data_IF_243080952501
#
_entry.id   IF_243080952501
#
_cell.length_a   1.000
_cell.length_b   1.000
_cell.length_c   1.000
_cell.angle_alpha   90.00
_cell.angle_beta   90.00
_cell.angle_gamma   90.00
#
_symmetry.space_group_name_H-M   'P 1'
#
loop_
_entity.id
_entity.type
_entity.pdbx_description
1 polymer ?
#
# COMPACT_ATOMS: atom_id res chain seq x y z
N UNK A 1 22.08 -24.17 13.68
CA UNK A 1 21.07 -24.06 12.16
C UNK A 1 22.30 -23.90 10.85
N UNK A 2 22.77 -24.48 10.24
CA UNK A 2 23.69 -24.12 8.94
C UNK A 2 23.16 -23.13 7.89
N UNK A 3 24.10 -22.57 7.37
CA UNK A 3 24.25 -21.23 6.39
C UNK A 3 22.68 -21.81 5.73
N UNK A 4 23.17 -23.05 5.35
CA UNK A 4 21.69 -23.40 4.02
C UNK A 4 20.80 -23.50 4.50
N UNK A 5 20.54 -24.37 5.89
CA UNK A 5 19.44 -24.48 6.59
C UNK A 5 18.76 -23.00 6.80
N UNK A 6 19.74 -22.08 7.40
CA UNK A 6 19.05 -20.35 7.15
C UNK A 6 18.29 -20.22 5.96
N UNK A 7 18.69 -20.33 5.50
CA UNK A 7 18.77 -19.92 3.49
C UNK A 7 17.47 -20.52 3.15
N UNK A 8 17.09 -21.86 3.52
CA UNK A 8 15.80 -22.22 3.11
C UNK A 8 14.39 -22.46 4.38
N UNK A 9 14.99 -21.85 5.18
CA UNK A 9 13.88 -21.30 6.40
C UNK A 9 13.34 -20.22 6.02
N UNK A 10 14.39 -19.18 5.25
CA UNK A 10 13.84 -17.76 4.97
C UNK A 10 13.05 -17.99 3.43
N UNK A 11 13.66 -18.55 2.75
CA UNK A 11 12.57 -18.57 1.58
C UNK A 11 11.24 -19.32 1.68
N UNK A 12 10.87 -20.67 2.72
CA UNK A 12 9.86 -20.78 3.53
C UNK A 12 8.90 -20.01 3.75
N UNK A 13 9.46 -18.96 4.54
CA UNK A 13 8.99 -17.84 5.65
C UNK A 13 8.50 -16.62 4.43
N UNK A 14 9.23 -16.37 3.69
CA UNK A 14 8.92 -15.69 2.59
C UNK A 14 7.56 -16.04 1.94
N UNK A 15 7.85 -17.82 1.35
CA UNK A 15 6.52 -18.18 0.13
C UNK A 15 5.00 -18.78 0.90
N UNK A 16 5.76 -18.98 2.50
CA UNK A 16 4.46 -18.69 3.10
C UNK A 16 3.72 -17.43 3.64
N UNK A 17 4.75 -16.14 4.03
CA UNK A 17 4.00 -14.77 4.19
C UNK A 17 3.19 -14.39 2.69
N UNK A 18 3.82 -14.57 1.74
CA UNK A 18 3.26 -14.87 0.75
C UNK A 18 1.86 -15.10 0.26
N UNK A 19 1.93 -16.33 0.40
CA UNK A 19 0.46 -17.22 0.18
C UNK A 19 -0.56 -16.53 0.92
N UNK A 20 -0.12 -16.50 2.45
CA UNK A 20 -1.03 -15.74 3.27
C UNK A 20 -1.61 -14.60 2.74
N UNK A 21 -0.80 -13.52 2.36
CA UNK A 21 -1.20 -12.53 2.08
C UNK A 21 -2.27 -12.56 0.59
N UNK A 22 -1.95 -12.93 -0.51
CA UNK A 22 -3.18 -13.61 -1.06
C UNK A 22 -4.58 -14.30 -1.03
N UNK A 23 -4.57 -15.26 0.07
CA UNK A 23 -5.13 -15.84 0.60
C UNK A 23 -6.18 -14.81 1.42
N UNK A 24 -5.56 -13.96 2.34
CA UNK A 24 -6.17 -12.39 2.88
C UNK A 24 -6.67 -11.76 1.60
N UNK A 25 -5.96 -11.05 0.91
CA UNK A 25 -6.41 -10.36 -0.29
C UNK A 25 -7.80 -10.96 -1.12
N UNK A 26 -8.24 -12.66 -1.16
CA UNK A 26 -9.47 -13.41 -2.19
C UNK A 26 -10.25 -12.80 -0.83
N UNK A 27 -9.66 -13.37 0.31
CA UNK A 27 -10.79 -13.11 2.01
C UNK A 27 -11.69 -11.93 1.56
N UNK A 28 -10.65 -10.53 1.87
CA UNK A 28 -10.97 -9.74 1.99
C UNK A 28 -12.00 -9.07 0.77
N UNK A 29 -11.72 -9.30 -0.66
CA UNK A 29 -12.31 -9.24 -1.54
C UNK A 29 -13.72 -9.47 -1.46
N UNK A 30 -13.60 -10.93 -1.29
CA UNK A 30 -14.97 -11.89 -0.75
C UNK A 30 -15.80 -11.16 -0.26
N UNK A 31 -15.15 -10.57 1.03
CA UNK A 31 -16.31 -10.29 2.13
C UNK A 31 -16.66 -8.74 1.74
N UNK A 32 -15.96 -8.32 0.73
CA UNK A 32 -16.37 -6.59 0.03
C UNK A 32 -17.44 -6.98 -1.29
N UNK A 33 -17.03 -7.35 -1.78
CA UNK A 33 -18.42 -8.39 -2.68
C UNK A 33 -19.48 -8.34 -2.09
N UNK A 34 -19.42 -9.57 -0.59
CA UNK A 34 -20.56 -9.75 -0.20
C UNK A 34 -21.38 -9.08 0.53
N UNK A 35 -20.34 -7.57 0.54
CA UNK A 35 -21.05 -6.10 1.38
C UNK A 35 -20.65 -6.81 2.94
N UNK A 36 -20.02 -7.73 3.10
CA UNK A 36 -19.89 -8.58 4.46
C UNK A 36 -18.75 -7.71 5.27
N UNK A 37 -17.88 -7.04 4.86
CA UNK A 37 -16.52 -6.19 5.47
C UNK A 37 -17.05 -5.03 6.45
N UNK A 38 -16.60 -5.01 7.74
CA UNK A 38 -17.33 -3.68 8.25
C UNK A 38 -15.89 -3.30 8.71
N UNK A 39 -15.91 -1.98 9.00
CA UNK A 39 -14.90 -0.95 9.66
C UNK A 39 -14.94 -0.88 10.78
N UNK A 40 -13.82 -1.06 11.08
CA UNK A 40 -13.98 -1.27 13.01
C UNK A 40 -13.75 0.27 13.46
N UNK A 41 -14.23 1.22 13.57
CA UNK A 41 -13.94 2.53 14.01
C UNK A 41 -13.55 2.39 15.42
N UNK A 42 -11.73 2.37 15.70
CA UNK A 42 -11.57 2.78 17.50
C UNK A 42 -10.45 3.58 17.16
N UNK A 43 -9.95 3.89 18.24
CA UNK A 43 -8.86 5.11 18.49
C UNK A 43 -7.79 4.42 18.20
N UNK A 44 -7.14 4.99 17.33
CA UNK A 44 -5.39 4.47 17.21
C UNK A 44 -4.48 5.83 17.05
N UNK A 45 -3.48 5.46 17.17
CA UNK A 45 -2.31 6.21 17.40
C UNK A 45 -1.84 6.24 15.71
N UNK A 46 -2.23 7.02 14.85
CA UNK A 46 -1.77 6.98 13.41
C UNK A 46 0.00 7.51 13.43
N UNK A 47 0.49 8.19 14.01
CA UNK A 47 2.14 8.32 14.41
C UNK A 47 2.52 7.11 14.44
N UNK A 48 2.27 6.10 15.06
CA UNK A 48 2.86 5.03 15.38
C UNK A 48 2.94 3.70 14.21
N UNK A 49 1.57 4.25 13.59
CA UNK A 49 0.77 3.30 12.69
C UNK A 49 1.82 4.12 11.38
N UNK A 50 2.43 5.21 11.16
CA UNK A 50 3.20 5.41 9.43
C UNK A 50 4.23 5.31 10.30
N UNK A 51 4.67 5.15 11.96
CA UNK A 51 6.56 4.68 11.68
C UNK A 51 6.72 3.25 11.51
N UNK A 52 5.54 2.62 12.27
CA UNK A 52 5.67 1.55 12.08
C UNK A 52 6.03 0.62 10.22
N UNK A 53 5.25 1.85 9.39
CA UNK A 53 5.32 1.14 8.27
C UNK A 53 6.57 1.81 7.74
N UNK A 54 6.95 3.06 8.33
CA UNK A 54 8.32 3.77 7.75
C UNK A 54 9.54 2.86 7.97
N UNK A 55 9.68 2.19 9.23
CA UNK A 55 10.27 1.30 9.60
C UNK A 55 10.74 -0.49 8.62
N UNK A 56 9.07 -0.90 8.59
CA UNK A 56 9.44 -1.79 7.57
C UNK A 56 9.98 -1.68 6.39
N UNK A 57 9.27 -0.63 5.51
CA UNK A 57 9.70 -0.33 4.07
C UNK A 57 10.78 0.19 3.99
N UNK A 58 11.94 1.05 5.05
CA UNK A 58 13.02 1.32 4.82
C UNK A 58 13.99 0.10 4.52
N UNK A 59 13.92 -1.02 5.27
CA UNK A 59 14.60 -2.17 5.79
C UNK A 59 14.13 -2.69 3.59
N UNK A 60 13.52 -2.73 3.35
CA UNK A 60 13.34 -2.95 1.88
C UNK A 60 13.97 -2.31 0.76
N UNK A 61 13.43 -1.08 1.12
CA UNK A 61 14.31 0.10 0.60
C UNK A 61 15.96 0.05 0.34
N UNK A 62 16.29 -0.12 1.55
CA UNK A 62 17.55 -0.35 1.49
C UNK A 62 18.11 -1.52 0.68
N UNK A 63 17.66 -2.81 1.12
CA UNK A 63 18.18 -3.80 0.46
C UNK A 63 18.02 -3.86 -1.41
N UNK A 64 16.58 -2.75 -2.06
CA UNK A 64 17.22 -2.02 -3.28
C UNK A 64 18.18 -1.27 -3.66
N UNK A 65 18.60 -0.58 -2.79
CA UNK A 65 19.07 0.45 -2.82
C UNK A 65 18.34 2.14 -3.44
N UNK A 66 17.09 2.13 -2.96
CA UNK A 66 15.97 2.69 -2.83
C UNK A 66 16.44 4.13 -1.73
N UNK A 67 15.77 5.56 -2.15
CA UNK A 67 15.41 6.42 -0.98
C UNK A 67 14.15 6.14 -0.58
N UNK A 68 14.04 6.09 0.70
CA UNK A 68 12.69 6.50 1.15
C UNK A 68 12.11 7.59 2.48
N UNK A 69 11.41 8.44 2.16
CA UNK A 69 11.36 9.70 2.12
C UNK A 69 9.92 9.61 3.18
N UNK A 70 9.67 9.94 4.23
CA UNK A 70 8.50 10.11 5.03
C UNK A 70 8.36 11.88 5.87
N UNK A 71 7.08 12.00 5.40
CA UNK A 71 6.47 13.38 5.42
C UNK A 71 5.64 13.31 6.70
N UNK A 72 5.36 13.80 7.49
CA UNK A 72 4.28 13.81 8.59
C UNK A 72 3.70 14.70 8.90
N UNK A 73 2.33 16.13 8.40
CA UNK A 73 1.89 17.23 9.07
C UNK A 73 0.45 16.47 9.68
N UNK A 74 0.56 16.01 10.89
CA UNK A 74 -0.55 15.74 11.60
C UNK A 74 -0.77 16.99 12.33
N UNK A 75 -0.62 18.17 12.50
CA UNK A 75 -1.18 19.30 13.36
C UNK A 75 -1.42 18.76 14.76
N UNK A 76 -0.65 17.97 15.22
CA UNK A 76 -0.57 17.91 16.24
C UNK A 76 -2.11 16.30 16.94
N UNK A 77 -2.76 16.48 16.05
CA UNK A 77 -3.42 15.32 16.07
C UNK A 77 -2.41 13.55 15.88
N UNK A 78 -2.16 13.01 16.65
CA UNK A 78 -1.82 11.65 17.08
C UNK A 78 -2.46 10.39 17.01
N UNK A 79 -3.92 10.76 18.14
CA UNK A 79 -4.90 9.62 18.01
C UNK A 79 -6.22 10.41 17.06
N UNK A 80 -6.38 8.93 16.39
CA UNK A 80 -7.46 9.60 15.43
C UNK A 80 -8.56 8.67 15.50
N UNK A 81 -10.13 8.63 14.81
CA UNK A 81 -10.64 7.56 15.23
C UNK A 81 -10.85 7.02 13.70
N UNK A 82 -10.91 5.48 13.63
CA UNK A 82 -10.79 4.77 12.37
C UNK A 82 -10.45 3.54 12.56
N UNK A 83 -10.13 2.47 11.35
CA UNK A 83 -9.13 1.31 11.50
C UNK A 83 -7.94 1.64 10.90
N UNK A 84 -7.07 1.14 11.99
CA UNK A 84 -6.09 1.20 11.96
C UNK A 84 -5.35 0.08 10.84
N UNK A 85 -6.21 -1.21 11.30
CA UNK A 85 -5.87 -2.26 10.39
C UNK A 85 -5.76 -2.16 8.86
N UNK A 86 -6.93 -1.32 8.17
CA UNK A 86 -7.51 -1.19 6.88
C UNK A 86 -6.38 -0.03 6.50
N UNK A 87 -6.40 1.10 7.12
CA UNK A 87 -5.53 2.03 7.05
C UNK A 87 -4.25 1.24 7.17
N UNK A 88 -3.33 0.21 7.65
CA UNK A 88 -1.71 0.05 7.70
C UNK A 88 -2.47 -0.79 6.13
N UNK A 89 -3.58 -1.79 6.05
CA UNK A 89 -3.53 -2.45 4.39
C UNK A 89 -3.45 -1.41 3.15
N UNK A 90 -4.15 -0.73 3.11
CA UNK A 90 -4.25 0.36 1.90
C UNK A 90 -3.06 1.05 2.05
N UNK A 91 -1.91 1.12 2.53
CA UNK A 91 -0.69 1.93 2.98
C UNK A 91 0.25 1.11 2.42
N UNK A 92 0.33 0.01 2.76
CA UNK A 92 1.20 -1.42 2.92
C UNK A 92 1.10 -1.88 1.07
N UNK A 93 -0.12 -1.63 0.86
CA UNK A 93 -0.35 -2.45 -0.73
C UNK A 93 0.13 -0.90 -1.53
N UNK A 94 0.19 -0.05 -1.61
CA UNK A 94 0.79 1.43 -2.40
C UNK A 94 2.29 1.18 -2.30
N UNK A 95 3.06 0.96 -0.69
CA UNK A 95 4.18 1.22 -0.42
C UNK A 95 4.69 -0.04 -1.59
N UNK A 96 3.92 -1.56 -1.24
CA UNK A 96 4.99 -2.44 -2.27
C UNK A 96 4.91 -2.45 -3.29
N UNK A 97 3.65 -1.75 -4.07
CA UNK A 97 3.63 -1.66 -5.27
C UNK A 97 5.16 -0.73 -5.96
N UNK A 98 4.97 0.41 -4.72
CA UNK A 98 5.87 1.77 -5.09
C UNK A 98 7.39 0.98 -5.23
N UNK A 99 7.71 0.25 -4.43
CA UNK A 99 9.07 -0.41 -4.09
C UNK A 99 9.58 -1.57 -5.38
N UNK A 100 8.26 -2.54 -5.43
CA UNK A 100 8.24 -3.37 -6.72
C UNK A 100 8.38 -2.53 -8.04
N UNK A 101 7.81 -1.58 -8.19
CA UNK A 101 7.68 -0.54 -9.94
C UNK A 101 9.28 -0.06 -9.45
N UNK A 102 9.40 0.57 -8.91
CA UNK A 102 10.73 1.29 -8.54
C UNK A 102 12.44 0.41 -8.41
N UNK A 103 13.15 0.46 -9.74
CA UNK A 103 14.00 0.03 -9.67
C UNK A 103 15.52 0.56 -9.17
N UNK A 104 15.26 2.56 -9.70
CA UNK A 104 16.19 2.98 -8.90
C UNK A 104 15.22 4.65 -8.69
N UNK A 105 15.83 5.33 -7.66
CA UNK A 105 15.51 6.35 -7.50
C UNK A 105 15.17 6.24 -5.72
N UNK A 106 14.00 6.93 -5.65
CA UNK A 106 13.46 7.23 -4.44
C UNK A 106 11.51 7.03 -4.66
N UNK A 107 10.98 6.72 -3.25
CA UNK A 107 9.71 6.42 -2.59
C UNK A 107 9.73 7.79 -1.38
N UNK A 108 8.20 8.68 -1.76
CA UNK A 108 8.50 9.31 -0.95
C UNK A 108 6.98 9.53 -0.39
N UNK A 109 6.41 9.17 0.45
CA UNK A 109 5.33 8.95 1.39
C UNK A 109 4.95 10.45 2.41
N UNK A 110 3.85 11.53 1.79
CA UNK A 110 3.31 12.39 2.79
C UNK A 110 2.05 12.06 3.29
N UNK A 111 2.07 12.49 4.56
CA UNK A 111 0.78 12.49 5.27
C UNK A 111 0.60 14.10 6.26
N UNK A 112 -1.13 14.19 5.70
CA UNK A 112 -1.41 15.22 6.25
C UNK A 112 -2.87 15.47 6.87
N UNK A 113 -2.70 15.80 7.74
CA UNK A 113 -4.65 16.06 8.47
C UNK A 113 -5.18 17.31 8.00
N UNK A 114 -6.12 17.63 7.59
CA UNK A 114 -6.71 19.16 7.48
C UNK A 114 -8.31 18.61 7.86
N UNK A 115 -8.39 19.71 8.84
CA UNK A 115 -9.59 20.14 9.78
C UNK A 115 -10.96 20.74 8.70
N UNK A 116 -11.86 20.10 8.51
CA UNK A 116 -13.03 20.59 7.77
C UNK A 116 -13.83 21.59 8.82
N UNK A 117 -14.63 22.20 7.96
CA UNK A 117 -15.13 23.17 8.51
C UNK A 117 -16.39 22.65 9.60
N UNK A 118 -17.15 21.67 9.59
CA UNK A 118 -17.88 20.71 10.74
C UNK A 118 -16.90 20.22 11.62
N UNK A 119 -15.33 20.74 12.12
CA UNK A 119 -14.82 20.16 12.52
C UNK A 119 -14.12 18.14 12.85
N UNK A 120 -15.09 17.30 11.35
CA UNK A 120 -14.27 16.56 11.12
C UNK A 120 -12.77 16.75 10.63
N UNK A 121 -11.68 15.27 10.94
CA UNK A 121 -10.58 15.23 10.40
C UNK A 121 -10.68 14.69 8.93
N UNK A 122 -10.06 15.44 8.07
CA UNK A 122 -9.87 14.70 6.55
C UNK A 122 -8.29 14.43 6.35
N UNK A 123 -7.62 12.93 6.21
CA UNK A 123 -6.38 12.58 6.59
C UNK A 123 -6.03 12.46 4.86
N UNK A 124 -5.12 13.04 4.46
CA UNK A 124 -4.55 13.18 3.19
C UNK A 124 -3.09 12.05 2.90
N UNK A 125 -2.66 10.81 2.39
CA UNK A 125 -1.65 10.04 2.30
C UNK A 125 -1.82 10.32 1.08
N UNK A 126 -0.07 10.58 0.42
CA UNK A 126 0.09 10.21 -1.07
C UNK A 126 1.85 9.50 -0.70
N UNK A 127 1.60 8.58 -1.95
CA UNK A 127 2.37 7.55 -1.72
C UNK A 127 3.08 7.50 -3.46
N UNK A 128 4.17 8.79 -3.60
CA UNK A 128 4.90 8.70 -4.63
C UNK A 128 6.21 7.88 -5.25
N UNK A 129 6.07 7.19 -6.19
CA UNK A 129 7.39 6.65 -6.77
C UNK A 129 7.83 7.42 -7.90
N UNK A 130 9.53 7.18 -7.92
CA UNK A 130 10.49 7.27 -9.36
C UNK A 130 10.55 6.05 -10.51
N UNK A 131 9.30 5.31 -10.58
CA UNK A 131 9.59 4.11 -11.12
C UNK A 131 9.14 4.55 -13.08
N UNK A 132 8.42 2.76 -12.86
CA UNK A 132 8.41 2.81 -14.23
C UNK A 132 6.61 3.35 -14.58
N UNK A 133 6.60 4.13 -14.19
CA UNK A 133 4.98 5.11 -14.31
C UNK A 133 3.85 3.97 -14.93
N UNK A 134 2.80 4.65 -15.33
CA UNK A 134 1.65 3.71 -15.95
C UNK A 134 1.68 4.34 -16.98
N UNK A 135 1.45 3.73 -18.37
CA UNK A 135 0.34 4.31 -19.22
C UNK A 135 -0.49 4.75 -19.07
N UNK A 136 -0.94 5.99 -20.30
CA UNK A 136 -2.73 6.72 -20.17
C UNK A 136 -3.54 6.17 -20.31
N UNK A 137 -3.28 4.76 -21.41
CA UNK A 137 -4.35 3.85 -21.19
C UNK A 137 -4.65 2.70 -20.58
N UNK A 138 -3.80 2.66 -19.44
CA UNK A 138 -4.05 1.54 -18.66
C UNK A 138 -4.43 2.12 -16.93
N UNK A 139 -4.04 3.91 -16.51
CA UNK A 139 -4.67 4.61 -15.66
C UNK A 139 -6.11 4.19 -15.16
N UNK A 140 -6.95 4.33 -16.21
CA UNK A 140 -8.69 4.07 -15.66
C UNK A 140 -8.90 2.80 -15.61
N UNK A 141 -7.89 1.65 -15.92
CA UNK A 141 -8.58 0.19 -15.16
C UNK A 141 -7.03 -0.75 -14.06
N UNK A 142 -6.31 0.07 -14.16
CA UNK A 142 -5.62 -0.14 -12.76
C UNK A 142 -6.30 -0.72 -11.15
N UNK A 143 -7.32 0.17 -10.82
CA UNK A 143 -8.17 -0.29 -9.88
C UNK A 143 -9.41 -1.29 -10.19
N UNK A 144 -8.87 -2.03 -11.22
CA UNK A 144 -10.22 -2.76 -11.92
C UNK A 144 -9.52 -4.07 -11.32
N UNK A 145 -10.51 -5.00 -10.92
CA UNK A 145 -10.27 -6.31 -10.47
C UNK A 145 -9.38 -7.28 -11.52
N UNK A 146 -8.50 -7.83 -10.94
CA UNK A 146 -7.39 -8.60 -12.12
C UNK A 146 -6.57 -8.05 -13.03
N UNK A 147 -6.73 -6.83 -13.02
CA UNK A 147 -5.79 -5.73 -14.12
C UNK A 147 -4.37 -6.21 -13.61
N UNK A 148 -3.62 -6.39 -14.14
CA UNK A 148 -2.73 -6.61 -14.63
C UNK A 148 -1.90 -6.00 -15.85
N UNK A 149 -1.05 -5.61 -15.89
CA UNK A 149 -0.51 -4.52 -16.94
C UNK A 149 0.29 -5.43 -18.17
N UNK A 150 1.01 -6.70 -17.93
CA UNK A 150 1.21 -7.63 -18.87
C UNK A 150 1.64 -8.90 -18.29
N UNK A 151 1.84 -9.97 -19.56
CA UNK A 151 1.73 -11.31 -18.33
C UNK A 151 3.38 -11.64 -18.45
N UNK A 152 4.03 -10.55 -19.20
CA UNK A 152 5.84 -10.05 -19.03
C UNK A 152 5.81 -10.03 -17.74
N UNK A 153 5.32 -9.23 -17.14
CA UNK A 153 5.74 -8.54 -15.73
C UNK A 153 4.72 -9.48 -14.55
N UNK A 154 4.06 -10.47 -15.24
CA UNK A 154 3.94 -11.30 -14.21
C UNK A 154 4.80 -12.18 -13.64
N UNK A 155 5.68 -12.17 -14.74
CA UNK A 155 6.91 -13.47 -14.69
C UNK A 155 7.57 -12.79 -13.64
N UNK A 156 8.04 -12.00 -13.73
CA UNK A 156 9.29 -10.96 -13.70
C UNK A 156 8.82 -10.49 -11.36
N UNK A 157 7.42 -10.25 -11.37
CA UNK A 157 7.17 -9.23 -10.07
C UNK A 157 6.38 -10.00 -9.40
N UNK A 158 5.23 -11.03 -10.14
CA UNK A 158 3.91 -11.75 -8.97
C UNK A 158 3.16 -10.68 -8.96
N UNK A 159 1.98 -11.23 -8.12
CA UNK A 159 1.04 -10.59 -7.92
C UNK A 159 -0.18 -11.01 -8.00
N UNK A 160 -1.38 -10.62 -7.37
CA UNK A 160 -2.84 -11.13 -6.93
C UNK A 160 -3.72 -10.20 -8.13
N UNK A 161 -3.34 -9.39 -8.28
CA UNK A 161 -4.27 -8.02 -9.15
C UNK A 161 -5.14 -7.22 -8.18
N UNK A 162 -5.35 -7.64 -6.87
CA UNK A 162 -5.96 -7.83 -6.73
C UNK A 162 -6.08 -6.24 -5.10
N UNK A 163 -4.76 -6.45 -5.05
CA UNK A 163 -4.58 -5.00 -3.63
C UNK A 163 -4.80 -3.62 -4.33
N UNK A 164 -4.92 -3.29 -5.33
CA UNK A 164 -5.07 -1.71 -6.07
C UNK A 164 -6.86 -1.78 -5.79
N UNK A 165 -7.39 -3.12 -6.55
CA UNK A 165 -8.89 -2.68 -6.43
C UNK A 165 -9.62 -2.92 -4.72
N UNK A 166 -8.85 -3.83 -3.97
CA UNK A 166 -9.06 -3.71 -2.49
C UNK A 166 -9.25 -2.55 -1.86
N UNK A 167 -7.61 -1.63 -2.15
CA UNK A 167 -7.17 -0.34 -1.63
C UNK A 167 -8.44 0.57 -2.02
N UNK A 168 -9.05 0.64 -3.40
CA UNK A 168 -10.03 1.23 -3.61
C UNK A 168 -11.41 1.42 -3.03
N UNK A 169 -11.87 0.29 -2.97
CA UNK A 169 -13.15 -0.53 -1.98
C UNK A 169 -12.59 0.27 -0.46
N UNK A 170 -11.62 -0.36 0.17
CA UNK A 170 -11.22 -0.28 1.72
C UNK A 170 -11.52 1.75 1.65
N UNK A 171 -11.17 2.22 0.76
CA UNK A 171 -11.16 3.83 1.04
C UNK A 171 -12.14 4.08 0.81
N UNK A 172 -13.54 3.62 0.05
CA UNK A 172 -14.57 3.91 -0.10
C UNK A 172 -15.73 3.92 1.30
N UNK A 173 -15.25 2.44 1.86
CA UNK A 173 -16.12 2.10 2.60
C UNK A 173 -15.37 2.94 4.13
N UNK A 174 -14.19 3.31 4.05
CA UNK A 174 -13.49 4.21 5.24
C UNK A 174 -14.19 5.91 4.84
N UNK A 175 -15.02 6.27 3.84
CA UNK A 175 -16.17 7.05 3.69
C UNK A 175 -14.48 8.03 2.73
N UNK A 176 -13.49 7.66 2.15
CA UNK A 176 -12.54 8.11 1.35
C UNK A 176 -12.42 7.73 -0.18
N UNK A 177 -11.46 8.22 -0.91
CA UNK A 177 -10.94 7.85 -1.99
C UNK A 177 -9.78 7.83 -2.51
N UNK A 178 -9.58 7.00 -3.41
CA UNK A 178 -7.53 6.88 -3.88
C UNK A 178 -8.23 7.60 -4.91
N UNK A 179 -7.14 8.52 -6.02
CA UNK A 179 -6.86 9.17 -6.82
C UNK A 179 -4.59 8.47 -7.54
N UNK A 180 -5.12 8.79 -8.30
CA UNK A 180 -3.53 8.26 -9.28
C UNK A 180 -3.31 9.62 -10.06
N UNK A 181 -2.34 9.74 -10.23
CA UNK A 181 -1.14 10.84 -11.12
C UNK A 181 0.01 9.46 -11.59
N UNK A 182 0.10 9.26 -12.83
CA UNK A 182 1.22 8.98 -13.30
C UNK A 182 1.66 9.10 -14.91
N UNK A 183 2.95 9.15 -14.71
CA UNK A 183 3.46 9.25 -16.34
C UNK A 183 4.38 8.08 -16.42
N UNK A 184 4.22 7.23 -17.49
CA UNK A 184 5.09 6.34 -17.90
C UNK A 184 6.70 7.17 -17.94
N UNK A 185 7.55 6.56 -17.29
CA UNK A 185 8.89 6.47 -17.05
C UNK A 185 9.19 7.48 -16.36
N UNK A 186 8.00 8.13 -15.89
CA UNK A 186 8.87 9.03 -14.72
C UNK A 186 7.97 8.55 -13.34
N UNK A 187 7.07 7.49 -12.83
CA UNK A 187 6.62 7.70 -11.78
C UNK A 187 5.08 7.66 -11.50
N UNK A 188 4.93 7.32 -10.43
CA UNK A 188 3.18 7.39 -9.80
C UNK A 188 3.06 8.15 -8.27
N UNK A 189 1.67 8.77 -8.04
CA UNK A 189 1.47 9.07 -7.27
C UNK A 189 0.14 8.96 -7.05
#
# INVERSE_FOLDING_TARGET
LTGEQKHYLSLAKFSIQGLLHIVNDILDFSKIEAGQLQIEESPFDILESLENLQSQYAILCQEKGLELHFHFDLQGYHVVQGDDVRFRQILSNLLGNAVKFTDTGYIEVTTCIEKKPDNTLRLLCSVKDTGIGIAQDKQSTIFDVFTQEDLSTTRKFGGTGLGLSISKQLCGLMGGDIKLESVKGKGST
#
